data_IF_223650139627
#
_entry.id   IF_223650139627
#
_cell.length_a   1.000
_cell.length_b   1.000
_cell.length_c   1.000
_cell.angle_alpha   90.00
_cell.angle_beta   90.00
_cell.angle_gamma   90.00
#
_symmetry.space_group_name_H-M   'P 1'
#
loop_
_entity.id
_entity.type
_entity.pdbx_description
1 polymer ?
#
# COMPACT_ATOMS: atom_id res chain seq x y z
N UNK A 1 9.91 -7.02 10.99
CA UNK A 1 8.87 -6.59 11.26
C UNK A 1 8.49 -5.23 10.76
N UNK A 2 7.62 -5.04 9.47
CA UNK A 2 7.57 -4.15 9.00
C UNK A 2 6.55 -3.15 9.24
N UNK A 3 6.53 -2.16 9.69
CA UNK A 3 6.22 -0.88 10.67
C UNK A 3 4.99 -0.73 9.81
N UNK A 4 3.71 -1.08 10.04
CA UNK A 4 2.87 -0.54 9.79
C UNK A 4 2.47 0.63 10.02
N UNK A 5 3.01 1.36 11.20
CA UNK A 5 2.55 2.79 11.97
C UNK A 5 3.13 3.20 11.19
N UNK A 6 4.27 3.39 10.54
CA UNK A 6 5.05 4.46 9.94
C UNK A 6 4.79 4.62 8.36
N UNK A 7 3.82 3.64 7.91
CA UNK A 7 2.77 3.44 6.72
C UNK A 7 1.80 4.64 7.38
N UNK A 8 1.03 4.54 8.31
CA UNK A 8 0.14 4.63 8.75
C UNK A 8 -0.03 6.35 9.24
N UNK A 9 1.51 7.16 10.07
CA UNK A 9 1.83 8.09 10.22
C UNK A 9 1.62 8.76 8.84
N UNK A 10 2.14 8.22 7.48
CA UNK A 10 2.91 8.85 6.66
C UNK A 10 1.31 9.00 5.31
N UNK A 11 0.60 8.17 5.47
CA UNK A 11 -1.07 8.49 5.02
C UNK A 11 -1.65 9.24 5.88
N UNK A 12 -1.32 8.99 7.05
CA UNK A 12 -2.59 9.98 7.75
C UNK A 12 -1.86 11.54 7.56
N UNK A 13 -0.71 12.34 7.28
CA UNK A 13 -0.40 13.13 7.29
C UNK A 13 -1.61 14.00 5.72
N UNK A 14 -2.09 12.94 5.21
CA UNK A 14 -2.84 13.59 4.04
C UNK A 14 -4.55 13.38 4.08
N UNK A 15 -4.34 12.42 4.59
CA UNK A 15 -6.01 11.81 4.89
C UNK A 15 -6.15 10.80 5.85
N UNK A 16 -6.23 10.56 7.43
CA UNK A 16 -6.12 10.03 8.80
C UNK A 16 -7.33 8.42 8.90
N UNK A 17 -8.23 8.92 7.83
CA UNK A 17 -9.65 8.17 7.79
C UNK A 17 -9.34 7.21 6.68
N UNK A 18 -8.58 7.77 5.56
CA UNK A 18 -8.09 6.58 5.00
C UNK A 18 -6.65 6.23 4.73
N UNK A 19 -5.99 6.69 5.97
CA UNK A 19 -5.08 5.81 5.91
C UNK A 19 -5.60 4.75 7.28
N UNK A 20 -6.53 4.81 7.97
CA UNK A 20 -6.92 4.07 9.05
C UNK A 20 -7.34 2.87 8.25
N UNK A 21 -8.82 2.85 7.25
CA UNK A 21 -9.43 1.95 6.23
C UNK A 21 -8.29 1.37 5.12
N UNK A 22 -7.52 1.91 4.99
CA UNK A 22 -5.79 1.18 4.18
C UNK A 22 -5.56 -0.20 5.42
N UNK A 23 -4.92 0.62 6.06
CA UNK A 23 -3.89 -0.13 7.45
C UNK A 23 -4.93 -1.24 7.95
N UNK A 24 -6.43 -0.94 7.81
CA UNK A 24 -7.26 -1.87 8.38
C UNK A 24 -7.76 -3.00 7.29
N UNK A 25 -7.42 -2.88 6.50
CA UNK A 25 -7.66 -3.61 4.86
C UNK A 25 -6.40 -4.64 4.58
N UNK A 26 -5.32 -3.59 4.60
CA UNK A 26 -3.72 -4.58 4.36
C UNK A 26 -3.94 -5.58 5.94
N UNK A 27 -3.93 -5.14 6.87
CA UNK A 27 -3.91 -6.14 8.09
C UNK A 27 -5.32 -7.46 7.89
N UNK A 28 -6.34 -6.84 7.25
CA UNK A 28 -7.36 -8.49 6.91
C UNK A 28 -7.27 -9.41 6.03
N UNK A 29 -6.46 -8.77 5.23
CA UNK A 29 -6.47 -9.47 3.70
C UNK A 29 -5.29 -8.76 2.45
N UNK A 30 -3.99 -8.38 2.96
CA UNK A 30 -3.11 -7.70 1.93
C UNK A 30 -2.93 -8.93 0.57
N UNK A 31 -3.40 -9.91 0.47
CA UNK A 31 -3.40 -10.24 -1.03
C UNK A 31 -4.59 -9.86 -1.68
N UNK A 32 -5.80 -9.61 -0.84
CA UNK A 32 -6.73 -9.08 -1.08
C UNK A 32 -7.04 -7.37 -1.96
N UNK A 33 -6.26 -6.89 -1.78
CA UNK A 33 -5.92 -4.88 -1.47
C UNK A 33 -4.93 -5.07 -2.71
N UNK A 34 -5.06 -3.96 -3.84
CA UNK A 34 -3.91 -3.67 -4.44
C UNK A 34 -4.26 -4.51 -5.73
N UNK A 35 -3.42 -3.88 -7.13
CA UNK A 35 -3.96 -4.44 -8.28
C UNK A 35 -2.27 -5.22 -8.24
N UNK A 36 -2.19 -6.47 -8.74
CA UNK A 36 -1.03 -7.52 -8.94
C UNK A 36 -0.49 -7.09 -10.44
N UNK A 37 0.74 -6.44 -10.53
CA UNK A 37 1.88 -6.10 -11.04
C UNK A 37 2.25 -7.79 -11.62
N UNK A 38 2.11 -7.83 -13.08
CA UNK A 38 2.36 -8.89 -13.64
C UNK A 38 3.95 -9.06 -14.31
N UNK A 39 4.20 -7.30 -14.19
CA UNK A 39 5.68 -7.08 -14.78
C UNK A 39 6.92 -7.70 -13.31
N UNK A 40 6.51 -8.19 -12.93
CA UNK A 40 7.25 -9.06 -11.66
C UNK A 40 7.13 -10.41 -11.56
N UNK A 41 7.40 -10.85 -12.99
CA UNK A 41 7.36 -12.19 -12.98
C UNK A 41 7.76 -13.25 -11.11
N UNK A 42 7.44 -14.31 -10.69
CA UNK A 42 7.97 -14.73 -9.35
C UNK A 42 8.10 -13.70 -8.72
N UNK A 43 7.20 -12.91 -8.36
CA UNK A 43 7.09 -12.12 -7.05
C UNK A 43 5.49 -11.82 -6.97
N UNK A 44 5.00 -11.67 -5.97
CA UNK A 44 3.51 -10.82 -5.18
C UNK A 44 3.81 -9.18 -5.12
N UNK A 45 4.06 -8.96 -6.04
CA UNK A 45 3.95 -7.34 -6.13
C UNK A 45 2.51 -6.50 -6.39
N UNK A 46 2.09 -5.89 -5.63
CA UNK A 46 1.00 -4.80 -5.77
C UNK A 46 0.80 -3.77 -6.15
N UNK A 47 0.18 -2.65 -6.43
CA UNK A 47 0.14 -1.48 -6.19
C UNK A 47 -1.13 -0.85 -5.84
N UNK A 48 -1.11 0.10 -4.71
CA UNK A 48 -2.81 0.16 -4.22
C UNK A 48 -2.57 1.79 -4.19
N UNK A 49 -3.37 2.37 -4.62
CA UNK A 49 -4.03 3.96 -4.91
C UNK A 49 -4.52 4.56 -4.13
N UNK A 50 -4.53 4.91 -2.76
CA UNK A 50 -5.15 5.95 -1.93
C UNK A 50 -5.32 7.45 -2.24
N UNK A 51 -6.76 7.59 -3.05
CA UNK A 51 -6.41 9.03 -3.08
C UNK A 51 -5.55 9.53 -3.86
N UNK A 52 -4.70 10.73 -3.26
CA UNK A 52 -3.70 11.06 -3.93
C UNK A 52 -2.13 10.39 -3.57
N UNK A 53 -2.35 9.11 -2.99
CA UNK A 53 -0.95 8.65 -3.12
C UNK A 53 -0.89 6.81 -3.69
N UNK A 54 0.09 6.59 -4.21
CA UNK A 54 0.27 5.45 -4.80
C UNK A 54 1.00 4.66 -4.10
N UNK A 55 1.34 3.59 -3.65
CA UNK A 55 1.84 2.67 -2.97
C UNK A 55 2.38 1.33 -4.12
N UNK A 56 3.13 0.76 -3.45
CA UNK A 56 3.46 -0.36 -4.60
C UNK A 56 4.74 -1.25 -3.40
N UNK A 57 4.28 -2.80 -3.00
CA UNK A 57 4.18 -3.59 -1.76
C UNK A 57 4.58 -4.98 -2.63
N UNK A 58 5.48 -5.39 -1.85
CA UNK A 58 5.44 -6.92 -2.14
C UNK A 58 4.70 -7.59 -0.85
N UNK A 59 4.25 -8.77 -1.56
CA UNK A 59 3.53 -9.79 -0.27
C UNK A 59 4.50 -11.02 -0.37
N UNK A 60 5.16 -11.34 0.63
CA UNK A 60 5.68 -12.43 0.71
C UNK A 60 4.98 -13.40 2.20
N UNK A 61 4.89 -14.39 2.03
CA UNK A 61 4.28 -15.55 3.08
C UNK A 61 3.35 -14.46 3.94
N UNK A 62 2.79 -13.48 3.73
CA UNK A 62 1.48 -12.48 4.24
C UNK A 62 2.73 -11.56 5.21
N UNK A 63 3.81 -11.81 4.63
CA UNK A 63 5.01 -10.34 5.03
C UNK A 63 4.50 -9.01 3.88
N UNK A 64 4.42 -8.17 4.52
CA UNK A 64 4.12 -6.58 3.56
C UNK A 64 5.56 -5.83 3.36
N UNK A 65 6.04 -5.80 2.00
CA UNK A 65 7.17 -5.00 2.19
C UNK A 65 6.94 -3.91 1.41
N UNK A 66 6.89 -2.64 1.84
CA UNK A 66 6.81 -1.90 1.36
C UNK A 66 7.85 -1.18 0.34
N UNK A 67 7.79 -1.45 -1.12
CA UNK A 67 8.58 -1.30 -2.31
C UNK A 67 9.02 0.44 -1.80
N UNK A 68 7.59 1.18 -2.28
CA UNK A 68 7.72 2.59 -2.72
C UNK A 68 6.40 3.31 -2.48
N UNK A 69 6.34 4.29 -1.91
CA UNK A 69 5.13 5.15 -2.14
C UNK A 69 5.70 6.58 -2.96
N UNK A 70 4.68 6.83 -3.49
CA UNK A 70 4.51 8.20 -4.27
C UNK A 70 3.43 8.98 -4.20
N UNK A 71 3.32 10.51 -4.31
CA UNK A 71 2.11 11.08 -4.62
C UNK A 71 1.72 10.94 -6.19
N UNK A 72 0.79 10.59 -6.39
CA UNK A 72 0.01 10.81 -7.46
C UNK A 72 -0.36 12.59 -7.68
N UNK A 73 -0.13 12.85 -9.13
CA UNK A 73 -0.07 14.30 -9.11
C UNK A 73 -1.68 14.30 -10.10
N UNK A 74 -2.60 14.81 -8.94
CA UNK A 74 -4.11 15.28 -9.26
C UNK A 74 -3.51 15.66 -10.34
N UNK A 75 -4.22 15.15 -11.57
CA UNK A 75 -3.78 16.08 -13.13
C UNK A 75 -5.01 17.28 -12.73
N UNK A 76 -4.99 17.83 -12.91
CA UNK A 76 -5.57 19.94 -12.51
C UNK A 76 -6.79 20.13 -13.04
#
# INVERSE_FOLDING_TARGET
MANLSRLYEFLASANPQAAAQTIQSLTKAPARIGERLDEFEGREVRRLLIRRYGMRYELISDTLYVLRIWRTREHR
#
